data_IF_069772015148
#
_entry.id   IF_069772015148
#
_cell.length_a   1.000
_cell.length_b   1.000
_cell.length_c   1.000
_cell.angle_alpha   90.00
_cell.angle_beta   90.00
_cell.angle_gamma   90.00
#
_symmetry.space_group_name_H-M   'P 1'
#
loop_
_entity.id
_entity.type
_entity.pdbx_description
1 polymer ?
#
# COMPACT_ATOMS: atom_id res chain seq x y z
N UNK A 1 -22.99 3.27 -6.28
CA UNK A 1 -22.55 4.80 -5.45
C UNK A 1 -23.36 5.91 -5.67
N UNK A 2 -24.76 6.05 -5.98
CA UNK A 2 -25.35 7.09 -5.44
C UNK A 2 -26.05 6.57 -4.47
N UNK A 3 -26.14 7.51 -3.56
CA UNK A 3 -27.00 7.73 -1.81
C UNK A 3 -28.15 7.66 -2.20
N UNK A 4 -28.67 6.85 -1.94
CA UNK A 4 -30.29 7.57 -2.16
C UNK A 4 -31.17 7.71 -0.37
N UNK A 5 -32.32 8.62 -0.56
CA UNK A 5 -32.70 8.72 0.53
C UNK A 5 -34.21 8.39 0.62
N UNK A 6 -34.78 7.68 1.26
CA UNK A 6 -36.10 7.57 1.73
C UNK A 6 -36.80 8.72 2.86
N UNK A 7 -37.93 9.27 2.31
CA UNK A 7 -38.70 10.38 3.04
C UNK A 7 -39.50 9.73 3.59
N UNK A 8 -40.57 10.18 4.56
CA UNK A 8 -41.33 9.75 5.18
C UNK A 8 -42.57 9.92 4.59
N UNK A 9 -42.69 10.98 3.56
CA UNK A 9 -43.52 11.02 2.64
C UNK A 9 -43.96 9.37 1.37
N UNK A 10 -42.81 8.56 1.88
CA UNK A 10 -42.46 7.53 1.32
C UNK A 10 -41.99 8.20 -0.22
N UNK A 11 -41.58 8.79 -0.14
CA UNK A 11 -40.85 9.18 -1.57
C UNK A 11 -39.29 8.94 -1.74
N UNK A 12 -38.74 8.18 -2.59
CA UNK A 12 -37.20 7.75 -2.89
C UNK A 12 -36.56 8.64 -3.72
N UNK A 13 -35.22 9.79 -3.04
CA UNK A 13 -34.75 10.46 -3.92
C UNK A 13 -32.64 10.43 -3.55
N UNK A 14 -32.63 10.42 -4.67
CA UNK A 14 -31.06 10.70 -4.92
C UNK A 14 -30.42 11.66 -4.34
N UNK A 15 -29.53 11.77 -2.76
CA UNK A 15 -28.99 12.53 -2.29
C UNK A 15 -27.88 13.03 -2.95
N UNK A 16 -27.04 12.27 -3.65
CA UNK A 16 -25.67 12.59 -4.34
C UNK A 16 -25.09 10.88 -4.50
N UNK A 17 -23.84 11.66 -5.47
CA UNK A 17 -23.23 10.93 -6.15
C UNK A 17 -21.40 10.57 -5.73
N UNK A 18 -21.20 9.56 -5.13
CA UNK A 18 -19.88 9.36 -4.87
C UNK A 18 -18.72 9.32 -6.02
N UNK A 19 -17.86 9.87 -6.27
CA UNK A 19 -16.92 10.01 -7.24
C UNK A 19 -15.78 9.39 -6.70
N UNK A 20 -15.40 8.86 -7.51
CA UNK A 20 -13.67 8.28 -7.57
C UNK A 20 -12.80 8.80 -8.50
N UNK A 21 -11.59 8.29 -7.97
CA UNK A 21 -10.60 9.06 -8.72
C UNK A 21 -9.67 7.90 -9.24
N UNK A 22 -9.25 7.87 -9.94
CA UNK A 22 -7.66 7.23 -10.64
C UNK A 22 -6.37 8.40 -10.74
N UNK A 23 -5.26 7.42 -10.70
CA UNK A 23 -3.87 7.99 -11.23
C UNK A 23 -3.71 7.40 -12.04
N UNK A 24 -2.65 8.28 -13.10
CA UNK A 24 -1.89 7.35 -14.24
C UNK A 24 -0.86 6.54 -13.63
N UNK A 25 -0.34 6.95 -12.38
CA UNK A 25 1.12 6.08 -11.68
C UNK A 25 0.40 5.69 -10.11
N UNK A 26 0.03 5.31 -9.44
CA UNK A 26 -0.63 4.76 -8.27
C UNK A 26 0.67 4.62 -7.36
N UNK A 27 1.96 4.07 -7.99
CA UNK A 27 3.36 4.15 -6.86
C UNK A 27 3.97 5.44 -6.88
N UNK A 28 3.41 6.45 -7.56
CA UNK A 28 4.00 7.62 -7.30
C UNK A 28 3.23 8.39 -6.17
N UNK A 29 1.92 7.96 -6.02
CA UNK A 29 1.46 8.61 -4.84
C UNK A 29 2.10 8.85 -3.59
N UNK A 30 1.72 9.98 -2.57
CA UNK A 30 2.74 10.19 -1.55
C UNK A 30 1.69 9.64 -0.20
N UNK A 31 2.59 8.57 0.59
CA UNK A 31 1.55 8.09 1.53
C UNK A 31 1.11 9.26 2.54
N UNK A 32 0.24 9.46 3.46
CA UNK A 32 0.14 10.72 4.10
C UNK A 32 -0.24 9.91 5.75
N UNK A 33 -0.56 8.79 5.06
CA UNK A 33 -1.05 7.98 6.58
C UNK A 33 -2.23 7.52 6.81
N UNK A 34 -2.96 6.49 7.56
CA UNK A 34 -4.33 6.22 8.02
C UNK A 34 -4.93 6.12 6.51
N UNK A 35 -4.17 4.96 5.87
CA UNK A 35 -4.38 5.13 4.56
C UNK A 35 -4.97 6.03 3.19
N UNK A 36 -4.44 7.03 3.38
CA UNK A 36 -4.90 8.20 2.72
C UNK A 36 -3.56 8.70 2.01
N UNK A 37 -3.49 9.03 0.76
CA UNK A 37 -2.39 9.03 -0.18
C UNK A 37 -2.92 10.34 -0.56
N UNK A 38 -2.01 11.29 -1.18
CA UNK A 38 -1.98 12.45 -1.43
C UNK A 38 -0.96 12.77 -3.28
N UNK A 39 -1.45 13.18 -4.25
CA UNK A 39 -1.05 13.42 -5.58
C UNK A 39 0.33 13.98 -5.50
N UNK A 40 1.06 13.50 -5.94
CA UNK A 40 2.17 14.01 -6.31
C UNK A 40 2.35 14.11 -7.78
N UNK A 41 3.57 15.16 -7.95
CA UNK A 41 3.81 14.91 -10.09
C UNK A 41 4.31 14.37 -10.46
N UNK A 42 4.86 13.07 -10.06
CA UNK A 42 5.12 11.38 -10.12
C UNK A 42 3.44 10.45 -10.47
N UNK A 43 2.61 10.90 -9.74
CA UNK A 43 1.49 10.33 -10.06
C UNK A 43 0.69 10.76 -11.11
N UNK A 44 0.87 11.86 -11.73
CA UNK A 44 -0.20 12.73 -12.27
C UNK A 44 -0.90 13.12 -11.98
N UNK A 45 -2.21 13.59 -13.13
CA UNK A 45 -2.93 14.63 -12.48
C UNK A 45 -4.34 13.31 -12.22
N UNK A 46 -5.19 13.54 -11.22
CA UNK A 46 -6.00 12.97 -10.84
C UNK A 46 -7.28 12.66 -12.19
N UNK A 47 -7.81 11.93 -12.50
CA UNK A 47 -8.88 11.54 -13.13
C UNK A 47 -10.15 11.04 -12.55
N UNK A 48 -10.62 12.12 -12.55
CA UNK A 48 -12.24 11.56 -11.73
C UNK A 48 -13.29 11.22 -12.83
N UNK A 49 -14.03 10.10 -11.73
CA UNK A 49 -15.28 9.65 -12.66
C UNK A 49 -16.37 8.94 -11.68
N UNK A 50 -16.72 8.18 -12.07
CA UNK A 50 -18.18 8.01 -11.97
C UNK A 50 -18.16 6.35 -11.61
N UNK A 51 -18.43 5.77 -10.42
CA UNK A 51 -18.45 3.76 -10.41
C UNK A 51 -19.22 3.69 -11.52
N UNK A 52 -18.44 2.44 -11.50
CA UNK A 52 -19.46 1.73 -13.41
C UNK A 52 -19.18 1.95 -14.39
N UNK A 53 -18.75 3.31 -14.64
CA UNK A 53 -18.15 4.08 -16.05
C UNK A 53 -17.01 3.87 -16.39
N UNK A 54 -16.18 3.69 -17.64
CA UNK A 54 -15.13 3.71 -18.29
C UNK A 54 -14.23 2.32 -17.79
N UNK A 55 -13.38 3.25 -17.20
CA UNK A 55 -12.19 2.49 -15.95
C UNK A 55 -12.18 1.90 -14.73
N UNK A 56 -13.41 2.84 -14.47
CA UNK A 56 -13.54 2.45 -13.20
C UNK A 56 -14.35 1.86 -12.30
N UNK A 57 -14.14 0.84 -11.69
CA UNK A 57 -14.72 -0.50 -10.78
C UNK A 57 -16.41 0.35 -10.23
N UNK A 58 -17.28 -1.18 -10.26
CA UNK A 58 -18.50 -1.05 -9.37
C UNK A 58 -18.47 -1.11 -7.81
N UNK A 59 -19.25 0.19 -7.04
CA UNK A 59 -18.86 0.00 -6.02
C UNK A 59 -19.52 -0.83 -5.21
N UNK A 60 -18.98 -1.63 -4.23
CA UNK A 60 -20.55 -3.05 -3.45
C UNK A 60 -20.23 -2.06 -2.11
N UNK A 61 -21.95 -2.31 -1.63
CA UNK A 61 -22.07 -1.23 -0.46
C UNK A 61 -22.42 -2.59 0.83
N UNK A 62 -22.16 -2.48 1.64
CA UNK A 62 -21.73 -3.22 3.25
C UNK A 62 -20.95 -4.05 2.68
N UNK A 63 -20.17 -3.32 2.41
CA UNK A 63 -18.26 -4.51 2.04
C UNK A 63 -17.35 -4.00 2.31
N UNK A 64 -16.14 -4.18 3.09
CA UNK A 64 -15.41 -3.60 3.65
C UNK A 64 -14.16 -4.20 2.57
N UNK A 65 -12.91 -3.53 2.19
CA UNK A 65 -12.06 -3.96 1.16
C UNK A 65 -11.12 -5.00 2.24
N UNK A 66 -10.66 -5.58 2.20
CA UNK A 66 -9.38 -6.25 3.22
C UNK A 66 -8.41 -6.41 2.68
N UNK A 67 -7.08 -6.67 3.75
CA UNK A 67 -5.29 -6.33 3.06
C UNK A 67 -5.38 -7.21 2.07
N UNK A 68 -4.64 -6.72 1.12
CA UNK A 68 -4.05 -7.84 0.44
C UNK A 68 -2.57 -8.44 0.89
N UNK A 69 -2.70 -8.27 1.99
CA UNK A 69 -1.22 -8.93 2.15
C UNK A 69 -1.56 -10.36 3.28
N UNK A 70 -0.91 -11.17 2.47
CA UNK A 70 -0.20 -12.76 3.05
C UNK A 70 0.63 -12.56 3.72
N UNK A 71 0.27 -12.65 5.22
CA UNK A 71 0.48 -12.72 6.36
C UNK A 71 2.29 -14.08 6.30
N UNK A 72 1.60 -15.09 5.80
CA UNK A 72 2.90 -16.49 5.95
C UNK A 72 3.94 -15.67 4.74
N UNK A 73 3.69 -15.54 3.89
CA UNK A 73 4.69 -14.81 2.57
C UNK A 73 5.20 -13.91 3.42
N UNK A 74 5.25 -13.02 3.94
CA UNK A 74 5.60 -12.00 4.91
C UNK A 74 6.25 -11.94 5.86
N UNK A 75 6.02 -13.06 6.52
CA UNK A 75 6.66 -13.74 7.95
C UNK A 75 8.12 -14.41 6.76
N UNK A 76 7.75 -15.55 5.57
CA UNK A 76 9.05 -16.05 5.51
C UNK A 76 10.08 -14.77 5.25
N UNK A 77 9.56 -13.81 3.84
CA UNK A 77 10.39 -12.85 3.44
C UNK A 77 11.21 -12.21 4.83
N UNK A 78 10.32 -11.97 5.57
CA UNK A 78 10.90 -11.14 7.06
C UNK A 78 11.90 -12.39 7.65
N UNK A 79 11.98 -13.70 7.57
CA UNK A 79 12.93 -14.65 8.30
C UNK A 79 14.39 -14.30 7.12
N UNK A 80 14.17 -14.63 5.89
CA UNK A 80 14.66 -14.48 4.73
C UNK A 80 15.75 -12.96 4.90
N UNK A 81 14.84 -12.05 4.98
CA UNK A 81 15.80 -10.82 5.13
C UNK A 81 16.72 -11.03 6.51
N UNK A 82 16.15 -11.47 7.75
CA UNK A 82 17.17 -11.77 9.03
C UNK A 82 18.45 -12.78 8.82
N UNK A 83 17.69 -13.88 8.21
CA UNK A 83 19.07 -14.65 7.97
C UNK A 83 20.25 -14.11 7.03
N UNK A 84 20.01 -13.43 6.20
CA UNK A 84 20.52 -12.56 4.91
C UNK A 84 21.42 -11.35 5.90
N UNK A 85 20.83 -10.92 7.21
CA UNK A 85 21.60 -9.80 7.75
C UNK A 85 22.21 -10.98 8.73
N UNK A 86 21.86 -12.09 9.32
CA UNK A 86 22.89 -12.48 10.01
C UNK A 86 24.56 -13.12 9.10
N UNK A 87 23.68 -13.38 8.04
CA UNK A 87 24.83 -14.18 7.22
C UNK A 87 26.28 -12.66 7.00
N UNK A 88 25.57 -11.79 6.69
CA UNK A 88 26.66 -10.74 6.46
C UNK A 88 27.15 -10.12 7.88
N UNK A 89 26.71 -10.17 9.01
CA UNK A 89 27.08 -9.72 10.40
C UNK A 89 28.39 -10.81 10.85
N UNK A 90 28.04 -12.22 10.72
CA UNK A 90 28.98 -13.23 10.25
C UNK A 90 30.27 -13.08 9.65
N UNK A 91 30.16 -12.62 8.35
CA UNK A 91 31.29 -12.37 7.48
C UNK A 91 31.96 -11.04 7.79
N UNK A 92 31.42 -10.10 8.57
CA UNK A 92 31.82 -9.20 9.02
C UNK A 92 33.12 -9.40 10.30
N UNK A 93 32.25 -10.72 10.94
CA UNK A 93 33.50 -10.80 12.68
C UNK A 93 34.29 -11.50 11.85
N UNK A 94 34.26 -12.49 11.24
CA UNK A 94 35.27 -12.92 10.64
C UNK A 94 36.29 -12.63 9.58
N UNK A 95 36.10 -11.54 9.01
CA UNK A 95 36.79 -10.59 8.70
C UNK A 95 37.35 -10.26 9.46
N UNK A 96 36.69 -9.21 10.98
CA UNK A 96 37.49 -8.35 11.89
C UNK A 96 38.78 -9.69 12.74
N UNK A 97 38.48 -10.41 12.96
CA UNK A 97 39.52 -12.22 13.39
C UNK A 97 40.43 -12.20 12.74
N UNK A 98 40.30 -12.36 11.30
CA UNK A 98 41.56 -12.50 10.66
C UNK A 98 42.26 -11.29 10.48
N UNK A 99 41.34 -10.29 10.50
CA UNK A 99 42.24 -8.68 10.70
C UNK A 99 43.22 -8.70 11.96
N UNK A 100 42.50 -8.97 13.04
CA UNK A 100 43.16 -8.62 14.07
C UNK A 100 44.10 -10.22 14.49
N UNK A 101 44.28 -10.60 13.71
CA UNK A 101 45.61 -12.01 13.94
C UNK A 101 46.49 -11.68 13.04
N UNK A 102 46.80 -10.85 11.65
CA UNK A 102 47.21 -10.17 11.07
C UNK A 102 48.20 -9.26 11.79
N UNK A 103 47.04 -8.40 12.98
CA UNK A 103 47.92 -7.42 13.84
C UNK A 103 49.10 -8.01 14.27
N UNK A 104 48.46 -9.35 15.24
CA UNK A 104 49.46 -9.56 15.98
C UNK A 104 50.28 -10.61 15.66
N UNK A 105 50.92 -10.41 14.43
CA UNK A 105 51.66 -11.84 14.25
C UNK A 105 53.46 -10.42 13.74
N UNK A 106 53.03 -9.38 14.09
CA UNK A 106 54.67 -8.57 14.46
C UNK A 106 55.03 -8.75 15.38
#
# INVERSE_FOLDING_TARGET
>A
GVITTRYSNGQTQSAGQIMLVDFRNVQGLSPLGGNAWAATYDSGLPVQGKAGDGKFGALRAGALEESNVDLTSELVNMMTAQRSYQANAQTIKTQDQVMSTLVNLR
#
